data_IF_285503397962
#
_entry.id   IF_285503397962
#
_cell.length_a   1.000
_cell.length_b   1.000
_cell.length_c   1.000
_cell.angle_alpha   90.00
_cell.angle_beta   90.00
_cell.angle_gamma   90.00
#
_symmetry.space_group_name_H-M   'P 1'
#
loop_
_entity.id
_entity.type
_entity.pdbx_description
1 polymer ?
#
# COMPACT_ATOMS: atom_id res chain seq x y z
N UNK A 1 14.04 -14.32 43.95
CA UNK A 1 12.84 -14.76 42.71
C UNK A 1 11.94 -13.87 41.82
N UNK A 2 12.36 -13.73 40.37
CA UNK A 2 11.40 -12.78 39.77
C UNK A 2 10.40 -13.86 39.23
N UNK A 3 9.20 -13.00 39.51
CA UNK A 3 7.77 -13.76 39.11
C UNK A 3 8.17 -13.62 37.49
N UNK A 4 8.50 -13.96 36.65
CA UNK A 4 7.58 -13.95 35.14
C UNK A 4 6.53 -14.29 34.81
N UNK A 5 5.95 -13.08 34.41
CA UNK A 5 5.00 -12.59 33.94
C UNK A 5 4.70 -13.23 33.24
N UNK A 6 3.22 -14.79 33.06
CA UNK A 6 2.79 -15.33 32.11
C UNK A 6 2.36 -14.42 31.08
N UNK A 7 2.45 -13.51 30.82
CA UNK A 7 1.78 -12.83 29.80
C UNK A 7 2.87 -12.60 28.94
N UNK A 8 4.01 -12.78 28.81
CA UNK A 8 4.74 -12.60 28.03
C UNK A 8 5.54 -13.71 27.38
N UNK A 9 4.78 -14.71 27.25
CA UNK A 9 5.07 -15.83 26.33
C UNK A 9 4.61 -15.30 24.51
N UNK A 10 6.03 -15.59 24.11
CA UNK A 10 5.94 -15.10 22.46
C UNK A 10 5.25 -15.97 21.72
N UNK A 11 3.85 -15.90 20.76
CA UNK A 11 3.39 -17.13 20.40
C UNK A 11 3.63 -16.85 18.85
N UNK A 12 4.28 -15.92 18.50
CA UNK A 12 4.63 -15.86 16.95
C UNK A 12 6.13 -14.63 16.44
N UNK A 13 6.97 -14.92 16.05
CA UNK A 13 8.20 -14.49 15.74
C UNK A 13 8.65 -14.70 13.92
N UNK A 14 9.18 -13.54 13.84
CA UNK A 14 10.19 -13.21 12.67
C UNK A 14 11.35 -12.74 13.33
N UNK A 15 11.96 -13.82 13.33
CA UNK A 15 13.60 -13.00 14.07
C UNK A 15 14.39 -11.53 13.65
N UNK A 16 14.02 -10.40 14.89
CA UNK A 16 14.31 -9.11 14.13
C UNK A 16 13.84 -8.17 13.55
N UNK A 17 12.29 -8.50 13.30
CA UNK A 17 11.36 -8.35 12.68
C UNK A 17 10.17 -7.71 13.33
N UNK A 18 9.51 -8.75 13.69
CA UNK A 18 8.48 -8.99 14.56
C UNK A 18 8.57 -9.68 15.52
N UNK A 19 7.59 -9.73 17.02
CA UNK A 19 7.02 -10.18 17.89
C UNK A 19 5.97 -10.04 18.34
N UNK A 20 5.43 -11.23 18.80
CA UNK A 20 3.87 -11.03 19.00
C UNK A 20 3.76 -12.05 19.46
N UNK A 21 2.57 -11.54 21.70
CA UNK A 21 2.93 -12.28 22.35
C UNK A 21 1.55 -12.81 22.77
N UNK A 22 1.52 -13.79 23.82
CA UNK A 22 -0.04 -14.22 23.76
C UNK A 22 -0.91 -13.12 24.67
N UNK A 23 -0.62 -11.76 24.77
CA UNK A 23 -1.45 -11.09 25.31
C UNK A 23 -2.64 -10.19 24.41
N UNK A 24 -1.32 -10.24 22.87
CA UNK A 24 -1.75 -10.11 21.61
C UNK A 24 -0.86 -8.70 22.27
N UNK A 25 0.05 -8.10 23.10
CA UNK A 25 1.43 -7.15 22.22
C UNK A 25 2.10 -7.70 20.85
N UNK A 26 2.76 -6.43 20.16
CA UNK A 26 3.34 -6.62 19.31
C UNK A 26 4.56 -5.92 19.28
N UNK A 27 5.60 -6.33 19.10
CA UNK A 27 7.35 -5.58 19.15
C UNK A 27 7.56 -5.76 17.88
N UNK A 28 7.83 -4.27 17.34
CA UNK A 28 8.83 -4.03 15.92
C UNK A 28 10.18 -3.91 16.39
N UNK A 29 10.84 -4.39 16.87
CA UNK A 29 12.49 -3.90 17.18
C UNK A 29 13.29 -3.18 16.12
N UNK A 30 13.11 -3.52 14.77
CA UNK A 30 13.76 -2.53 13.81
C UNK A 30 12.69 -1.14 13.83
N UNK A 31 13.93 -0.10 13.67
CA UNK A 31 13.37 1.40 13.85
C UNK A 31 13.15 1.83 12.33
N UNK A 32 12.12 2.06 11.90
CA UNK A 32 11.82 2.82 10.88
C UNK A 32 11.50 4.38 10.93
N UNK A 33 12.26 5.18 11.13
CA UNK A 33 12.24 6.48 11.55
C UNK A 33 11.28 7.03 10.58
N UNK A 34 10.23 8.01 11.22
CA UNK A 34 8.78 8.96 11.11
C UNK A 34 9.32 10.03 10.77
N UNK A 35 9.38 10.90 9.63
CA UNK A 35 9.80 12.22 9.67
C UNK A 35 8.28 13.47 9.63
N UNK A 36 8.59 14.51 9.60
CA UNK A 36 7.84 15.18 9.50
C UNK A 36 7.52 15.85 7.97
N UNK A 37 6.15 16.34 7.66
CA UNK A 37 6.33 16.87 6.17
C UNK A 37 7.12 17.64 5.54
N UNK A 38 7.42 17.70 4.04
CA UNK A 38 8.49 18.56 4.00
C UNK A 38 7.91 20.24 2.98
N UNK A 39 8.14 21.32 3.33
CA UNK A 39 7.92 22.34 2.81
C UNK A 39 9.63 22.82 2.53
N UNK A 40 10.35 22.39 0.85
CA UNK A 40 11.61 22.92 0.31
C UNK A 40 11.28 23.56 -1.08
N UNK A 41 12.43 23.49 -1.37
CA UNK A 41 12.72 24.81 -2.92
C UNK A 41 11.81 23.87 -3.78
N UNK A 42 11.57 22.71 -3.81
CA UNK A 42 11.50 21.58 -4.98
C UNK A 42 10.11 20.57 -5.26
N UNK A 43 9.21 20.73 -3.69
CA UNK A 43 8.30 20.23 -3.51
C UNK A 43 7.26 20.57 -2.33
N UNK A 44 6.34 20.61 -2.03
CA UNK A 44 5.68 20.47 -0.58
C UNK A 44 4.62 19.18 -0.55
N UNK A 45 4.91 19.29 1.05
CA UNK A 45 4.15 17.62 1.42
C UNK A 45 3.50 17.69 2.73
N UNK A 46 1.93 16.91 3.02
CA UNK A 46 1.56 17.53 3.84
C UNK A 46 1.21 16.34 4.08
N UNK A 47 0.47 15.70 5.70
CA UNK A 47 -0.38 14.54 6.04
C UNK A 47 -1.85 15.33 6.45
N UNK A 48 -2.39 13.94 5.64
CA UNK A 48 -3.88 13.92 5.56
C UNK A 48 -4.81 13.06 5.61
N UNK A 49 -5.83 13.86 6.32
CA UNK A 49 -6.88 12.45 7.12
C UNK A 49 -8.13 11.62 5.63
N UNK A 50 -7.97 10.44 5.21
CA UNK A 50 -8.70 10.60 4.22
C UNK A 50 -10.53 10.10 4.73
N UNK A 51 -10.20 9.28 5.67
CA UNK A 51 -11.44 8.59 6.74
C UNK A 51 -11.56 8.82 8.31
N UNK A 52 -12.53 9.04 8.68
CA UNK A 52 -12.37 9.12 10.30
C UNK A 52 -13.58 7.52 10.24
N UNK A 53 -13.44 6.88 9.74
CA UNK A 53 -14.13 5.30 10.51
C UNK A 53 -13.35 4.61 11.08
N UNK A 54 -14.13 4.21 12.17
CA UNK A 54 -13.34 3.13 13.19
C UNK A 54 -12.94 2.06 12.39
N UNK A 55 -12.04 1.13 12.73
CA UNK A 55 -11.42 1.37 14.19
C UNK A 55 -10.30 2.23 14.27
N UNK A 56 -9.74 2.92 12.76
CA UNK A 56 -8.74 3.79 12.79
C UNK A 56 -8.96 4.44 11.56
N UNK A 57 -8.82 5.77 11.54
CA UNK A 57 -8.51 6.46 10.44
C UNK A 57 -7.83 6.77 8.93
N UNK A 58 -8.03 6.25 8.40
CA UNK A 58 -7.10 6.26 6.97
C UNK A 58 -6.65 7.60 6.79
N UNK A 59 -5.29 7.54 6.69
CA UNK A 59 -4.42 8.95 6.71
C UNK A 59 -3.51 8.70 5.09
N UNK A 60 -2.78 10.01 4.70
CA UNK A 60 -2.06 9.73 3.45
C UNK A 60 -0.55 11.05 3.91
N UNK A 61 -0.10 11.29 3.02
CA UNK A 61 0.97 12.07 2.52
C UNK A 61 0.70 12.33 1.54
N UNK A 62 0.85 13.37 0.93
CA UNK A 62 0.06 13.89 -0.13
C UNK A 62 1.95 15.21 -0.34
N UNK A 63 1.82 14.99 -1.57
CA UNK A 63 3.12 15.31 -2.11
C UNK A 63 2.47 16.34 -3.64
N UNK A 64 3.10 17.44 -3.94
CA UNK A 64 2.94 18.49 -4.64
C UNK A 64 4.25 19.52 -5.04
N UNK A 65 4.42 19.00 -6.35
CA UNK A 65 5.85 19.44 -7.06
C UNK A 65 5.59 21.08 -7.24
N UNK A 66 6.91 21.93 -6.84
CA UNK A 66 6.53 23.52 -6.90
C UNK A 66 5.70 24.05 -7.96
N UNK A 67 4.65 24.23 -7.93
CA UNK A 67 3.70 25.10 -8.86
C UNK A 67 4.02 26.47 -9.68
N UNK A 68 4.57 26.56 -11.23
CA UNK A 68 4.93 27.64 -11.24
C UNK A 68 3.60 28.13 -12.30
N UNK A 69 3.77 30.23 -11.87
CA UNK A 69 2.66 30.76 -12.22
C UNK A 69 2.25 30.54 -13.96
N UNK A 70 3.21 29.84 -14.62
CA UNK A 70 3.02 29.43 -15.97
C UNK A 70 2.65 27.85 -16.07
N UNK A 71 2.58 27.44 -15.53
CA UNK A 71 1.91 25.51 -15.19
C UNK A 71 0.17 25.89 -15.08
N UNK A 72 -0.05 25.33 -16.76
CA UNK A 72 -1.66 25.87 -16.99
C UNK A 72 -2.05 24.20 -17.35
N UNK A 73 -1.03 23.28 -17.21
CA UNK A 73 -1.28 21.73 -17.35
C UNK A 73 -1.88 21.11 -15.86
N UNK A 74 -3.01 20.72 -15.85
CA UNK A 74 -3.22 19.83 -14.74
C UNK A 74 -2.01 18.18 -14.61
N UNK A 75 -1.42 18.38 -13.18
CA UNK A 75 -0.70 16.77 -12.91
C UNK A 75 -1.06 15.71 -12.83
N UNK A 76 0.09 14.47 -13.47
CA UNK A 76 -0.68 12.87 -12.94
C UNK A 76 -0.75 12.85 -11.77
N UNK A 77 -1.85 12.40 -11.31
CA UNK A 77 -1.75 11.57 -10.13
C UNK A 77 -1.28 10.07 -9.98
N UNK A 78 -0.58 9.81 -8.78
CA UNK A 78 -0.06 8.84 -8.35
C UNK A 78 -0.16 8.72 -7.14
N UNK A 79 -1.23 7.37 -7.10
CA UNK A 79 -1.58 6.55 -5.35
C UNK A 79 -0.47 5.28 -5.31
N UNK A 80 0.09 5.51 -4.15
CA UNK A 80 1.42 4.79 -3.50
C UNK A 80 0.82 3.84 -2.40
N UNK A 81 1.06 2.27 -2.62
CA UNK A 81 0.82 1.90 -1.07
C UNK A 81 2.36 1.32 -0.89
N UNK A 82 2.82 1.41 0.64
CA UNK A 82 4.10 1.17 0.65
C UNK A 82 4.69 -0.57 1.06
N UNK A 83 5.91 -0.66 0.96
CA UNK A 83 6.06 -2.34 1.17
C UNK A 83 5.86 -2.84 2.92
N UNK A 84 6.96 -3.41 3.09
CA UNK A 84 7.30 -3.88 4.56
C UNK A 84 6.31 -4.92 4.88
N UNK A 85 6.05 -5.98 3.81
CA UNK A 85 5.39 -6.91 4.45
C UNK A 85 3.71 -7.17 4.99
N UNK A 86 2.95 -6.24 5.06
CA UNK A 86 1.91 -5.40 5.13
C UNK A 86 1.88 -5.38 7.35
N UNK A 87 3.25 -5.53 7.67
CA UNK A 87 3.49 -5.81 9.26
C UNK A 87 4.63 -4.13 9.68
N UNK A 88 5.50 -3.88 8.89
CA UNK A 88 6.22 -2.60 9.48
C UNK A 88 5.98 -1.88 8.40
N UNK A 89 6.82 -0.27 8.14
CA UNK A 89 6.64 0.40 7.41
C UNK A 89 5.27 1.24 7.64
N UNK A 90 6.12 2.67 7.31
CA UNK A 90 4.69 3.45 7.33
C UNK A 90 4.77 4.63 5.78
N UNK A 91 4.11 5.27 5.24
CA UNK A 91 3.90 6.41 4.41
C UNK A 91 4.18 7.24 4.69
N UNK A 92 4.80 7.92 5.98
CA UNK A 92 5.32 8.62 6.51
C UNK A 92 7.05 8.53 6.96
N UNK A 93 7.71 7.31 6.88
CA UNK A 93 8.73 6.87 7.10
C UNK A 93 9.92 7.83 6.16
N UNK A 94 10.82 8.31 6.25
CA UNK A 94 12.16 8.41 5.96
C UNK A 94 12.07 7.85 4.67
N UNK A 95 12.44 6.62 4.43
CA UNK A 95 12.57 5.71 3.18
C UNK A 95 11.39 6.41 2.03
N UNK A 96 10.19 6.28 2.51
CA UNK A 96 9.10 7.20 1.08
C UNK A 96 9.56 8.62 0.98
N UNK A 97 9.70 9.27 1.97
CA UNK A 97 10.25 10.69 2.01
C UNK A 97 11.16 10.70 1.20
N UNK A 98 12.20 9.97 1.41
CA UNK A 98 13.31 10.85 0.47
C UNK A 98 12.98 9.89 -0.65
N UNK A 99 12.11 8.80 -1.23
CA UNK A 99 12.23 8.60 -2.20
C UNK A 99 11.08 9.56 -2.97
N UNK A 100 10.08 9.96 -2.51
CA UNK A 100 9.19 11.22 -2.86
C UNK A 100 9.95 12.83 -3.33
N UNK A 101 10.88 13.02 -2.42
CA UNK A 101 11.54 14.11 -2.50
C UNK A 101 12.18 14.15 -4.21
N UNK A 102 12.79 13.20 -4.23
CA UNK A 102 13.27 12.70 -5.74
C UNK A 102 12.27 12.60 -7.16
N UNK A 103 11.61 11.73 -6.96
CA UNK A 103 10.70 11.52 -7.52
C UNK A 103 9.65 12.51 -8.28
N UNK A 104 8.72 12.99 -7.16
CA UNK A 104 7.52 14.32 -7.14
C UNK A 104 8.42 15.23 -8.53
N UNK A 105 9.29 15.83 -8.11
CA UNK A 105 9.98 17.03 -8.93
C UNK A 105 10.20 16.16 -10.33
N UNK A 106 10.82 15.56 -10.53
CA UNK A 106 11.27 14.60 -11.84
C UNK A 106 10.41 14.37 -12.68
N UNK A 107 9.54 13.63 -12.41
CA UNK A 107 8.29 13.09 -12.78
C UNK A 107 6.78 14.37 -13.20
N UNK A 108 7.30 15.19 -12.49
CA UNK A 108 6.23 16.26 -11.80
C UNK A 108 4.48 15.79 -12.25
N UNK A 109 4.59 15.06 -10.87
CA UNK A 109 3.32 14.46 -10.35
C UNK A 109 3.00 15.00 -8.71
N UNK A 110 1.68 14.61 -8.85
CA UNK A 110 0.92 14.87 -7.57
C UNK A 110 1.05 13.14 -6.92
N UNK A 111 1.53 12.73 -6.25
CA UNK A 111 1.81 11.48 -5.43
C UNK A 111 0.80 11.36 -4.09
N UNK A 112 0.49 10.59 -3.44
CA UNK A 112 -0.75 9.89 -2.73
C UNK A 112 -0.30 9.06 -1.88
N UNK A 113 0.66 8.81 -1.01
CA UNK A 113 1.12 7.53 -0.36
C UNK A 113 -0.03 7.58 1.19
N UNK A 114 -0.42 6.22 0.91
CA UNK A 114 -1.24 5.98 1.91
C UNK A 114 -0.91 4.94 3.12
N UNK A 115 -1.38 5.62 4.01
CA UNK A 115 -0.86 4.52 5.44
C UNK A 115 -1.80 4.22 5.87
N UNK A 116 -2.03 2.50 5.33
CA UNK A 116 -3.17 1.76 5.63
C UNK A 116 -2.62 0.82 7.26
N UNK A 117 -3.66 0.39 7.23
CA UNK A 117 -3.26 -0.65 8.72
C UNK A 117 -2.35 -1.69 8.35
N UNK A 118 -2.04 -2.20 9.54
CA UNK A 118 -0.86 -3.17 9.15
C UNK A 118 -1.68 -4.48 9.96
N UNK A 119 -0.87 -5.96 10.04
CA UNK A 119 -1.01 -6.75 10.70
C UNK A 119 0.37 -7.01 11.62
N UNK A 120 0.17 -7.87 12.75
CA UNK A 120 -1.55 -8.81 13.00
C UNK A 120 -2.61 -7.55 13.61
N UNK A 121 -2.46 -6.82 14.00
CA UNK A 121 -3.28 -5.94 15.00
C UNK A 121 -4.54 -5.82 14.19
N UNK A 122 -4.23 -5.68 12.25
CA UNK A 122 -5.04 -5.77 11.63
C UNK A 122 -4.82 -6.51 10.65
N UNK A 123 -4.82 -7.78 10.47
CA UNK A 123 -4.99 -8.75 9.52
C UNK A 123 -5.73 -8.99 8.05
N UNK A 124 -5.32 -8.99 7.19
CA UNK A 124 -5.59 -8.91 5.62
C UNK A 124 -7.39 -9.35 6.32
N UNK A 125 -8.30 -9.06 5.51
CA UNK A 125 -8.03 -8.05 3.92
C UNK A 125 -8.34 -6.31 4.08
N UNK A 126 -7.59 -6.10 5.79
CA UNK A 126 -8.01 -4.63 5.94
C UNK A 126 -6.72 -3.72 5.63
N UNK A 127 -5.79 -3.77 4.82
CA UNK A 127 -4.77 -3.35 3.84
C UNK A 127 -5.56 -2.94 2.52
N UNK A 128 -5.94 -4.19 2.20
CA UNK A 128 -6.69 -4.09 1.08
C UNK A 128 -8.14 -3.06 0.77
N UNK A 129 -8.78 -3.10 2.02
CA UNK A 129 -9.79 -2.52 1.46
C UNK A 129 -9.52 -0.64 2.82
N UNK A 130 -8.56 -0.54 3.29
CA UNK A 130 -7.77 0.44 3.39
C UNK A 130 -7.29 1.26 2.39
N UNK A 131 -6.64 0.60 1.61
CA UNK A 131 -6.04 1.62 0.09
C UNK A 131 -7.17 1.29 -0.90
N UNK A 132 -7.80 0.68 -1.35
CA UNK A 132 -9.39 0.67 -2.37
C UNK A 132 -10.00 1.94 -1.46
N UNK A 133 -10.09 2.58 -0.24
CA UNK A 133 -11.27 3.04 0.57
C UNK A 133 -10.32 4.59 0.17
N UNK A 134 -8.69 4.25 0.06
CA UNK A 134 -8.10 5.66 -0.01
C UNK A 134 -7.99 6.02 -1.60
N UNK A 135 -7.99 4.95 -2.76
CA UNK A 135 -7.80 5.14 -4.07
C UNK A 135 -9.59 6.04 -4.48
N UNK A 136 -10.70 5.36 -3.75
CA UNK A 136 -11.74 5.86 -4.13
C UNK A 136 -11.89 7.32 -3.45
N UNK A 137 -11.53 7.82 -2.38
CA UNK A 137 -11.35 9.05 -2.18
C UNK A 137 -10.89 10.08 -3.22
N UNK A 138 -9.35 9.48 -3.80
CA UNK A 138 -9.00 10.26 -4.57
C UNK A 138 -9.78 10.29 -5.79
N UNK A 139 -10.03 9.56 -5.86
CA UNK A 139 -11.11 9.57 -7.05
C UNK A 139 -12.37 10.32 -7.22
N UNK A 140 -13.09 10.33 -5.73
CA UNK A 140 -13.95 11.33 -5.51
C UNK A 140 -14.01 12.51 -5.89
N UNK A 141 -12.56 13.10 -5.95
CA UNK A 141 -11.81 14.65 -6.12
C UNK A 141 -12.21 15.33 -7.68
N UNK A 142 -12.50 14.13 -8.27
CA UNK A 142 -13.36 14.42 -10.20
C UNK A 142 -14.33 15.15 -9.71
N UNK A 143 -15.51 14.75 -9.10
CA UNK A 143 -16.32 15.40 -9.75
C UNK A 143 -16.86 16.38 -8.65
N UNK A 144 -16.98 17.24 -8.85
CA UNK A 144 -17.69 18.66 -8.23
C UNK A 144 -18.23 19.01 -6.60
N UNK A 145 -19.40 17.09 -6.76
CA UNK A 145 -19.98 17.31 -5.95
C UNK A 145 -19.09 16.93 -4.29
N UNK A 146 -18.21 17.03 -4.42
CA UNK A 146 -17.57 16.81 -2.80
C UNK A 146 -18.29 17.94 -2.25
N UNK A 147 -18.48 17.56 -0.63
CA UNK A 147 -18.78 18.25 0.62
C UNK A 147 -17.80 19.25 0.88
N UNK A 148 -18.01 20.25 1.28
CA UNK A 148 -16.97 21.09 1.61
C UNK A 148 -16.05 20.81 2.51
N UNK A 149 -16.20 20.08 3.58
CA UNK A 149 -15.21 18.97 4.20
C UNK A 149 -14.48 18.00 4.33
N UNK A 150 -14.28 17.54 3.42
CA UNK A 150 -13.42 16.24 2.52
C UNK A 150 -12.94 16.91 1.10
N UNK A 151 -12.83 17.78 1.11
CA UNK A 151 -12.18 18.75 -0.30
C UNK A 151 -10.67 18.93 0.06
N UNK A 152 -9.46 17.92 -0.68
CA UNK A 152 -8.43 18.56 -0.47
C UNK A 152 -7.86 19.21 -2.10
N UNK A 153 -7.59 20.28 -1.75
CA UNK A 153 -7.33 21.51 -3.00
C UNK A 153 -6.16 20.76 -3.74
N UNK A 154 -5.05 20.06 -3.43
CA UNK A 154 -3.96 19.79 -4.32
C UNK A 154 -4.89 19.12 -5.36
N UNK A 155 -5.74 18.13 -5.14
CA UNK A 155 -5.88 16.86 -5.64
C UNK A 155 -7.28 18.08 -6.84
N UNK A 156 -7.76 19.10 -6.61
CA UNK A 156 -8.78 19.77 -7.26
C UNK A 156 -8.47 20.24 -8.03
N UNK A 157 -7.42 21.40 -7.61
CA UNK A 157 -6.92 22.34 -8.14
C UNK A 157 -5.39 22.12 -8.97
N UNK A 158 -5.06 20.81 -8.90
CA UNK A 158 -3.55 20.68 -9.92
C UNK A 158 -4.04 19.02 -10.79
N UNK A 159 -4.74 18.17 -9.48
CA UNK A 159 -4.64 16.75 -10.33
C UNK A 159 -5.40 16.70 -11.73
N UNK A 160 -4.79 15.44 -12.47
CA UNK A 160 -5.41 15.09 -13.51
C UNK A 160 -6.25 13.81 -13.61
N UNK A 161 -7.24 13.74 -13.33
CA UNK A 161 -8.31 12.46 -13.18
C UNK A 161 -8.44 11.43 -14.35
N UNK A 162 -7.75 11.77 -15.68
CA UNK A 162 -7.64 10.96 -16.98
C UNK A 162 -6.48 10.37 -17.06
N UNK A 163 -5.21 10.73 -15.53
CA UNK A 163 -3.90 10.36 -15.84
C UNK A 163 -3.59 9.97 -14.57
N UNK A 164 -4.79 8.87 -14.00
CA UNK A 164 -4.61 8.40 -12.49
C UNK A 164 -3.94 7.11 -12.59
N UNK A 165 -2.68 7.14 -11.69
CA UNK A 165 -1.69 5.57 -11.31
C UNK A 165 -1.87 5.03 -9.94
N UNK A 166 -1.54 3.61 -10.38
CA UNK A 166 -1.19 3.62 -9.14
C UNK A 166 -0.25 2.65 -8.71
N UNK A 167 0.38 2.41 -7.43
CA UNK A 167 2.28 1.52 -7.88
C UNK A 167 2.44 1.31 -6.03
N UNK A 168 3.15 0.63 -5.94
CA UNK A 168 4.08 0.11 -4.71
C UNK A 168 4.96 -0.70 -4.91
N UNK A 169 5.43 -1.27 -3.38
CA UNK A 169 6.70 -1.95 -4.00
C UNK A 169 6.28 -3.16 -2.86
N UNK A 170 7.07 -4.42 -2.88
CA UNK A 170 6.80 -5.65 -1.64
C UNK A 170 5.58 -6.09 -1.74
N UNK A 171 4.64 -5.45 -0.47
CA UNK A 171 3.34 -5.98 -0.27
C UNK A 171 2.39 -4.72 -0.86
N UNK A 172 2.99 -3.18 -0.74
CA UNK A 172 2.26 -2.41 -1.31
C UNK A 172 1.81 -2.89 -3.15
N UNK A 173 2.87 -3.67 -3.83
CA UNK A 173 2.72 -3.79 -5.09
C UNK A 173 1.60 -5.18 -5.00
N UNK A 174 1.69 -5.99 -4.24
CA UNK A 174 0.60 -6.96 -4.01
C UNK A 174 -0.53 -6.23 -3.86
N UNK A 175 -1.07 -5.17 -2.81
CA UNK A 175 -1.91 -4.63 -2.72
C UNK A 175 -2.84 -3.85 -4.09
N UNK A 176 -1.63 -3.30 -5.01
CA UNK A 176 -1.67 -2.84 -6.34
C UNK A 176 -2.48 -3.92 -7.00
N UNK A 177 -1.85 -5.34 -7.30
CA UNK A 177 -2.56 -5.95 -7.88
C UNK A 177 -3.72 -6.87 -7.65
N UNK A 178 -4.01 -6.52 -6.08
CA UNK A 178 -5.17 -7.13 -5.63
C UNK A 178 -6.37 -6.44 -5.86
N UNK A 179 -5.95 -5.04 -5.99
CA UNK A 179 -6.95 -4.10 -6.27
C UNK A 179 -7.30 -4.17 -7.85
N UNK A 180 -6.41 -3.84 -8.56
CA UNK A 180 -6.95 -4.31 -9.98
C UNK A 180 -7.81 -5.71 -10.46
N UNK A 181 -7.54 -6.57 -9.66
CA UNK A 181 -8.03 -8.05 -10.14
C UNK A 181 -9.72 -8.40 -9.18
N UNK A 182 -9.64 -7.83 -8.44
CA UNK A 182 -10.75 -8.13 -7.26
C UNK A 182 -11.76 -6.58 -7.22
N UNK A 183 -11.39 -5.91 -7.51
CA UNK A 183 -11.85 -4.31 -6.69
C UNK A 183 -12.66 -3.63 -8.08
N UNK A 184 -11.50 -3.35 -8.98
CA UNK A 184 -11.52 -2.22 -10.07
C UNK A 184 -12.34 -2.87 -11.06
N UNK A 185 -13.76 -2.89 -11.06
CA UNK A 185 -13.95 -3.40 -12.59
C UNK A 185 -15.74 -3.45 -11.72
N UNK A 186 -15.91 -4.59 -10.55
CA UNK A 186 -17.18 -5.13 -9.84
C UNK A 186 -17.50 -3.92 -9.19
N UNK A 187 -16.68 -2.80 -8.91
CA UNK A 187 -16.93 -1.65 -8.34
C UNK A 187 -16.01 -0.27 -9.12
N UNK A 188 -16.86 0.35 -9.96
CA UNK A 188 -16.26 1.35 -10.53
C UNK A 188 -15.70 2.67 -9.40
N UNK A 189 -14.66 3.27 -9.78
CA UNK A 189 -14.49 4.48 -9.26
C UNK A 189 -15.11 6.04 -9.38
N UNK A 190 -15.01 6.45 -8.18
CA UNK A 190 -16.13 7.33 -8.60
C UNK A 190 -15.69 8.74 -9.14
N UNK A 191 -16.87 9.27 -10.20
CA UNK A 191 -16.75 10.00 -11.87
C UNK A 191 -16.05 9.38 -12.51
N UNK A 192 -16.31 8.33 -12.94
CA UNK A 192 -16.09 7.17 -13.81
C UNK A 192 -14.15 7.42 -14.13
N UNK A 193 -13.52 7.66 -13.01
CA UNK A 193 -11.86 7.55 -13.16
C UNK A 193 -11.65 6.40 -13.32
N UNK A 194 -10.76 6.19 -14.51
CA UNK A 194 -9.92 5.11 -15.11
C UNK A 194 -8.69 4.86 -14.42
N UNK A 195 -7.90 4.00 -13.93
CA UNK A 195 -6.96 3.66 -13.91
C UNK A 195 -5.93 3.35 -14.93
N UNK A 196 -4.95 4.13 -15.59
CA UNK A 196 -4.49 4.50 -16.60
C UNK A 196 -3.23 3.54 -16.57
N UNK A 197 -2.79 3.46 -15.80
CA UNK A 197 -0.85 2.41 -15.43
C UNK A 197 -0.88 2.14 -14.14
N UNK A 198 -0.14 1.34 -14.19
CA UNK A 198 0.06 0.38 -12.69
C UNK A 198 1.41 0.02 -12.68
N UNK A 199 2.44 0.61 -11.65
CA UNK A 199 3.56 0.24 -11.34
C UNK A 199 3.84 -0.62 -10.27
N UNK A 200 4.64 -1.67 -10.00
CA UNK A 200 4.38 -3.31 -9.07
C UNK A 200 6.39 -3.22 -8.97
N UNK A 201 6.95 -2.91 -7.82
CA UNK A 201 8.20 -3.38 -7.77
C UNK A 201 8.60 -3.86 -6.82
N UNK A 202 8.91 -5.36 -7.40
CA UNK A 202 9.63 -6.17 -6.42
C UNK A 202 8.22 -7.08 -5.83
N UNK A 203 6.83 -7.07 -6.02
CA UNK A 203 5.98 -7.60 -5.54
C UNK A 203 6.02 -8.88 -4.77
N UNK A 204 5.32 -8.84 -3.42
CA UNK A 204 4.99 -9.98 -2.37
C UNK A 204 4.47 -10.67 -3.20
N UNK A 205 4.64 -11.80 -4.47
CA UNK A 205 4.10 -13.23 -4.59
C UNK A 205 4.78 -14.45 -3.89
N UNK A 206 3.77 -15.19 -3.84
CA UNK A 206 4.50 -16.51 -3.46
C UNK A 206 3.52 -17.51 -3.51
N UNK A 207 4.01 -19.18 -3.55
CA UNK A 207 2.55 -20.07 -3.48
C UNK A 207 3.79 -21.29 -3.00
N UNK A 208 2.94 -22.95 -3.23
CA UNK A 208 3.51 -23.46 -2.43
C UNK A 208 4.48 -23.90 -3.74
N UNK A 209 4.11 -24.21 -5.34
CA UNK A 209 4.77 -24.22 -6.05
C UNK A 209 5.89 -23.78 -6.94
N UNK A 210 6.74 -23.92 -6.67
CA UNK A 210 7.72 -22.89 -7.06
C UNK A 210 7.58 -22.61 -8.62
N UNK A 211 8.03 -20.91 -8.75
CA UNK A 211 8.50 -20.70 -10.27
C UNK A 211 9.65 -20.28 -11.19
N UNK A 212 9.80 -21.05 -12.11
CA UNK A 212 11.60 -20.70 -12.42
C UNK A 212 12.41 -21.22 -11.88
N UNK A 213 13.22 -20.65 -11.19
CA UNK A 213 14.41 -21.27 -10.57
C UNK A 213 14.24 -20.68 -9.01
N UNK A 214 13.26 -20.62 -8.65
CA UNK A 214 12.64 -20.79 -7.58
C UNK A 214 13.39 -22.19 -6.34
N UNK A 215 13.92 -22.04 -5.11
CA UNK A 215 14.55 -23.74 -4.75
C UNK A 215 12.97 -24.47 -4.28
N UNK A 216 13.21 -26.00 -4.49
CA UNK A 216 12.42 -26.67 -4.28
C UNK A 216 12.28 -26.88 -2.86
N UNK A 217 12.88 -27.08 -2.24
CA UNK A 217 13.08 -26.81 -1.04
C UNK A 217 13.31 -26.08 -0.04
N UNK A 218 12.86 -26.47 1.45
CA UNK A 218 12.67 -25.09 2.19
C UNK A 218 11.92 -24.30 2.19
N UNK A 219 11.23 -24.27 1.25
CA UNK A 219 9.76 -23.09 1.25
C UNK A 219 9.08 -22.61 2.35
N UNK A 220 9.08 -23.62 3.33
CA UNK A 220 8.23 -23.71 4.72
C UNK A 220 9.46 -22.43 5.70
N UNK A 221 10.65 -22.85 5.72
CA UNK A 221 11.25 -21.63 6.00
C UNK A 221 11.86 -20.64 5.26
N UNK A 222 11.18 -20.66 4.40
CA UNK A 222 11.52 -18.91 3.29
C UNK A 222 10.79 -17.80 4.38
N UNK A 223 11.53 -17.03 4.08
CA UNK A 223 10.98 -15.38 4.71
C UNK A 223 9.08 -15.26 4.72
N UNK A 224 9.58 -14.83 3.12
CA UNK A 224 7.94 -14.79 2.60
C UNK A 224 6.74 -15.63 3.07
N UNK A 225 6.61 -16.63 3.12
CA UNK A 225 6.10 -17.96 3.97
C UNK A 225 6.07 -17.61 5.18
N UNK A 226 6.79 -17.24 5.80
CA UNK A 226 6.70 -17.04 7.05
C UNK A 226 6.07 -15.82 7.93
N UNK A 227 6.16 -15.04 6.65
CA UNK A 227 5.73 -13.44 6.68
C UNK A 227 4.28 -13.71 6.66
N UNK A 228 3.66 -14.10 5.58
CA UNK A 228 2.25 -14.87 5.04
C UNK A 228 1.70 -15.51 6.23
N UNK A 229 2.17 -16.22 6.86
CA UNK A 229 1.74 -17.26 8.11
C UNK A 229 1.12 -16.11 9.03
N UNK A 230 2.14 -15.23 9.21
CA UNK A 230 2.33 -14.89 10.22
C UNK A 230 1.00 -13.47 10.19
N UNK A 231 1.25 -12.69 9.01
CA UNK A 231 0.27 -11.60 9.09
C UNK A 231 -1.24 -12.03 8.38
N UNK A 232 -1.64 -13.43 8.05
CA UNK A 232 -2.65 -13.83 7.56
C UNK A 232 -2.84 -15.08 7.74
N UNK A 233 -2.33 -15.76 9.26
CA UNK A 233 -2.74 -17.19 9.54
C UNK A 233 -4.08 -17.50 9.41
N UNK A 234 -5.21 -17.00 9.32
CA UNK A 234 -6.57 -17.57 9.16
C UNK A 234 -6.70 -17.75 6.91
N UNK A 235 -5.90 -17.30 6.19
CA UNK A 235 -5.86 -17.54 4.73
C UNK A 235 -6.13 -18.92 4.33
N UNK A 236 -7.49 -18.69 3.80
CA UNK A 236 -7.91 -19.70 2.98
C UNK A 236 -7.09 -20.40 1.89
N UNK A 237 -6.65 -21.51 1.97
CA UNK A 237 -5.73 -21.92 0.87
C UNK A 237 -4.11 -21.70 1.67
N UNK A 238 -4.24 -21.10 2.83
CA UNK A 238 -2.80 -20.60 3.15
C UNK A 238 -1.68 -20.19 2.26
N UNK A 239 -0.96 -20.52 1.83
CA UNK A 239 0.18 -19.84 0.88
C UNK A 239 -0.23 -19.19 -0.57
N UNK A 240 -1.50 -20.61 -0.87
CA UNK A 240 -1.95 -20.50 -2.18
C UNK A 240 -3.31 -19.55 -2.37
N UNK A 241 -3.37 -19.14 -1.24
CA UNK A 241 -4.12 -17.71 -1.38
C UNK A 241 -4.43 -16.84 -2.28
N UNK A 242 -5.48 -16.31 -2.84
CA UNK A 242 -5.36 -15.60 -4.53
C UNK A 242 -4.64 -14.30 -3.96
N UNK A 243 -4.72 -13.66 -2.77
CA UNK A 243 -4.49 -12.56 -2.43
C UNK A 243 -2.75 -12.50 -2.51
N UNK A 244 -1.70 -14.11 -2.41
CA UNK A 244 -0.64 -14.15 -2.21
C UNK A 244 -0.07 -14.47 -3.42
N UNK A 245 -1.01 -15.53 -3.96
CA UNK A 245 -0.28 -16.17 -5.18
C UNK A 245 -1.46 -15.72 -6.28
N UNK A 246 -1.17 -14.96 -7.60
CA UNK A 246 -1.87 -14.51 -8.48
C UNK A 246 -2.10 -16.07 -9.19
N UNK A 247 -1.30 -16.83 -9.14
CA UNK A 247 -1.73 -17.96 -10.52
C UNK A 247 -2.19 -19.42 -9.85
N UNK A 248 -2.74 -19.18 -8.56
CA UNK A 248 -3.53 -19.97 -6.93
C UNK A 248 -4.52 -20.85 -7.94
N UNK A 249 -5.57 -21.48 -7.34
CA UNK A 249 -6.85 -21.97 -7.77
C UNK A 249 -7.51 -20.77 -7.28
N UNK A 250 -8.80 -20.20 -7.69
CA UNK A 250 -9.61 -19.21 -8.02
C UNK A 250 -9.10 -18.12 -7.98
N UNK A 251 -7.82 -18.08 -8.41
CA UNK A 251 -7.04 -16.60 -8.55
C UNK A 251 -7.76 -15.90 -9.96
N UNK A 252 -8.54 -14.46 -10.01
CA UNK A 252 -8.79 -14.03 -11.45
C UNK A 252 -7.68 -14.32 -12.59
N UNK A 253 -8.54 -14.27 -13.51
CA UNK A 253 -7.36 -14.09 -14.83
C UNK A 253 -7.21 -12.62 -14.65
N UNK A 254 -5.73 -13.19 -14.66
CA UNK A 254 -4.02 -12.16 -15.11
C UNK A 254 -4.75 -11.30 -16.48
N UNK A 255 -5.65 -12.11 -17.28
CA UNK A 255 -6.14 -10.83 -18.79
C UNK A 255 -7.44 -9.94 -18.05
N UNK A 256 -7.52 -9.99 -17.06
CA UNK A 256 -9.09 -9.21 -16.34
C UNK A 256 -8.64 -8.01 -15.42
N UNK A 257 -6.85 -8.01 -15.62
CA UNK A 257 -6.72 -6.59 -14.66
C UNK A 257 -7.06 -5.63 -15.25
N UNK A 258 -7.76 -4.66 -14.58
CA UNK A 258 -8.48 -3.48 -14.32
C UNK A 258 -7.07 -1.89 -15.01
N UNK A 259 -6.34 -2.75 -15.64
CA UNK A 259 -5.32 -1.23 -16.06
C UNK A 259 -4.78 -1.77 -17.93
N UNK A 260 -4.54 -0.62 -18.27
CA UNK A 260 -4.55 -0.82 -19.68
C UNK A 260 -2.89 -1.33 -19.55
N UNK A 261 -2.26 -1.09 -18.50
CA UNK A 261 -0.61 -0.38 -19.09
C UNK A 261 0.01 -1.12 -17.29
N UNK A 262 0.64 -1.90 -17.39
CA UNK A 262 1.44 -2.15 -16.36
C UNK A 262 2.93 -2.23 -16.08
N UNK A 263 4.18 -2.12 -15.22
CA UNK A 263 5.44 -2.20 -14.86
C UNK A 263 5.47 -2.77 -14.07
N UNK A 264 6.04 -4.03 -14.44
CA UNK A 264 6.65 -4.91 -13.45
C UNK A 264 8.24 -4.73 -13.34
N UNK A 265 8.51 -3.99 -12.46
CA UNK A 265 10.31 -4.07 -11.50
C UNK A 265 10.62 -5.42 -11.23
N UNK A 266 11.39 -6.03 -11.54
CA UNK A 266 12.11 -7.40 -10.54
C UNK A 266 13.61 -7.08 -10.06
N UNK A 267 14.63 -7.34 -9.12
CA UNK A 267 15.62 -7.49 -9.14
C UNK A 267 16.13 -9.30 -9.00
#
# INVERSE_FOLDING_TARGET
MGSTNANNETVAEIREWIRVFKDGTVERPLDFPIVPPTLNTGLSSKDITISHHPPKPISARIYLPNITNSQTKKLPIYVYFHGGGFFFESAFSKLFNDHFLKLVPQANIIVVSVEYRLAPEHPPPAAYDDCWDALKWVASHSTKDTTPNNTESWLTEHGDFNRVFIGGDSAGANIVHNILSFRVGPEPLPGDVQILGSILAHPYFYGSEPVGSEPVTGLEQNFFNLVWKLVYPSAPGGIDNPFINPLGAGAPSLAELACSRMLVCVA
#
